data_IF_202952879043
#
_entry.id   IF_202952879043
#
_cell.length_a   1.000
_cell.length_b   1.000
_cell.length_c   1.000
_cell.angle_alpha   90.00
_cell.angle_beta   90.00
_cell.angle_gamma   90.00
#
_symmetry.space_group_name_H-M   'P 1'
#
loop_
_entity.id
_entity.type
_entity.pdbx_description
1 polymer ?
#
# COMPACT_ATOMS: atom_id res chain seq x y z
N UNK A 1 12.79 -6.51 24.92
CA UNK A 1 12.39 -6.10 24.38
C UNK A 1 13.99 -4.40 24.64
N UNK A 2 14.77 -4.14 23.52
CA UNK A 2 15.84 -3.53 23.80
C UNK A 2 15.30 -1.90 23.04
N UNK A 3 16.39 -0.85 24.21
CA UNK A 3 16.22 0.70 23.98
C UNK A 3 16.50 1.07 22.90
N UNK A 4 16.83 0.43 21.47
CA UNK A 4 16.30 0.38 20.03
C UNK A 4 14.97 0.04 19.08
N UNK A 5 14.60 -0.92 20.27
CA UNK A 5 13.33 -1.40 19.34
C UNK A 5 11.85 -0.62 20.22
N UNK A 6 12.16 -0.41 21.38
CA UNK A 6 11.13 1.03 21.70
C UNK A 6 11.43 2.43 21.35
N UNK A 7 12.47 2.83 20.72
CA UNK A 7 12.27 3.47 19.54
C UNK A 7 11.42 3.63 18.52
N UNK A 8 11.81 2.43 17.80
CA UNK A 8 11.37 1.84 16.28
C UNK A 8 9.79 1.95 17.01
N UNK A 9 9.36 1.16 17.92
CA UNK A 9 8.06 1.48 18.59
C UNK A 9 7.51 2.47 18.34
N UNK A 10 7.87 3.46 19.36
CA UNK A 10 7.47 4.45 19.67
C UNK A 10 7.48 5.30 18.10
N UNK A 11 8.30 5.25 17.42
CA UNK A 11 8.16 6.01 15.79
C UNK A 11 6.67 5.42 14.90
N UNK A 12 6.91 4.06 15.39
CA UNK A 12 5.21 3.57 14.53
C UNK A 12 4.34 4.32 15.13
N UNK A 13 3.91 4.37 16.17
CA UNK A 13 2.78 4.79 17.03
C UNK A 13 2.51 6.35 16.76
N UNK A 14 3.95 7.15 16.51
CA UNK A 14 3.87 8.68 15.68
C UNK A 14 3.69 8.55 14.51
N UNK A 15 3.81 7.55 13.78
CA UNK A 15 3.39 7.36 12.50
C UNK A 15 1.66 7.26 12.08
N UNK A 16 1.47 6.46 13.07
CA UNK A 16 0.10 6.08 12.89
C UNK A 16 -0.69 7.64 13.47
N UNK A 17 -0.10 8.11 13.82
CA UNK A 17 -0.66 9.77 14.30
C UNK A 17 -0.13 10.96 13.34
N UNK A 18 0.27 10.10 12.43
CA UNK A 18 0.87 11.09 10.82
C UNK A 18 1.57 12.11 11.73
N UNK A 19 2.13 11.85 12.77
CA UNK A 19 3.33 12.93 13.13
C UNK A 19 4.62 13.02 12.71
N UNK A 20 4.95 12.46 11.30
CA UNK A 20 6.06 12.15 10.43
C UNK A 20 7.37 12.80 10.59
N UNK A 21 7.41 14.03 11.29
CA UNK A 21 8.45 14.98 11.22
C UNK A 21 9.28 14.34 12.89
N UNK A 22 8.29 13.96 13.60
CA UNK A 22 8.60 13.04 15.07
C UNK A 22 9.33 11.79 14.74
N UNK A 23 8.92 11.35 13.57
CA UNK A 23 8.72 9.59 13.41
C UNK A 23 10.32 10.10 12.44
N UNK A 24 10.95 11.09 11.74
CA UNK A 24 12.01 11.44 11.08
C UNK A 24 13.47 11.26 12.28
N UNK A 25 12.80 12.37 13.05
CA UNK A 25 13.90 12.86 14.05
C UNK A 25 14.02 11.74 14.99
N UNK A 26 13.37 10.32 15.35
CA UNK A 26 13.58 9.67 15.71
C UNK A 26 14.43 8.34 15.35
N UNK A 27 14.32 8.01 14.25
CA UNK A 27 15.24 7.28 13.19
C UNK A 27 16.36 7.78 12.62
N UNK A 28 16.35 9.31 12.50
CA UNK A 28 17.61 9.90 12.47
C UNK A 28 18.60 10.05 13.61
N UNK A 29 18.33 9.44 14.77
CA UNK A 29 19.30 9.56 16.05
C UNK A 29 19.44 7.94 16.44
N UNK A 30 18.74 6.94 15.35
CA UNK A 30 19.40 6.03 15.09
C UNK A 30 20.63 5.86 14.34
N UNK A 31 21.01 6.26 13.19
CA UNK A 31 21.48 6.71 12.57
C UNK A 31 23.02 6.00 12.70
N UNK A 32 23.93 6.62 14.41
CA UNK A 32 25.01 6.44 14.27
C UNK A 32 24.61 5.23 15.28
N UNK A 33 23.48 4.56 15.79
CA UNK A 33 23.71 3.23 16.72
C UNK A 33 24.11 1.96 15.51
N UNK A 34 24.78 1.12 16.12
CA UNK A 34 24.53 -0.29 15.76
C UNK A 34 23.68 -1.10 15.95
N UNK A 35 22.98 -1.32 14.32
CA UNK A 35 21.63 -1.61 14.61
C UNK A 35 21.60 -3.42 13.99
N UNK A 36 21.18 -4.04 14.17
CA UNK A 36 21.03 -5.74 13.82
C UNK A 36 20.23 -5.29 12.50
N UNK A 37 20.37 -6.54 11.61
CA UNK A 37 19.73 -6.95 10.55
C UNK A 37 18.51 -6.16 10.13
N UNK A 38 17.50 -6.72 11.13
CA UNK A 38 15.91 -6.65 11.15
C UNK A 38 15.87 -5.16 11.68
N UNK A 39 16.47 -4.30 12.51
CA UNK A 39 16.21 -3.25 12.79
C UNK A 39 17.10 -2.15 11.64
N UNK A 40 17.79 -2.01 10.71
CA UNK A 40 18.40 -1.66 10.04
C UNK A 40 17.51 -1.74 8.52
N UNK A 41 16.84 -2.64 8.49
CA UNK A 41 15.54 -3.02 7.34
C UNK A 41 14.27 -2.17 7.88
N UNK A 42 13.90 -1.85 9.38
CA UNK A 42 12.75 -1.80 9.83
C UNK A 42 12.68 -0.06 9.67
N UNK A 43 14.05 0.79 10.33
CA UNK A 43 14.42 1.84 10.21
C UNK A 43 14.40 2.73 8.81
N UNK A 44 14.89 2.10 7.74
CA UNK A 44 14.83 2.54 6.67
C UNK A 44 12.97 2.41 5.77
N UNK A 45 12.90 1.37 5.85
CA UNK A 45 11.91 0.95 5.68
C UNK A 45 10.75 1.93 5.86
N UNK A 46 10.51 2.59 7.26
CA UNK A 46 9.80 3.58 7.71
C UNK A 46 10.58 4.88 7.38
N UNK A 47 11.96 4.91 7.20
CA UNK A 47 12.09 6.83 6.76
C UNK A 47 11.87 6.35 5.49
N UNK A 48 11.93 5.67 4.20
CA UNK A 48 11.18 5.64 3.21
C UNK A 48 10.09 6.33 2.95
N UNK A 49 8.39 5.49 3.55
CA UNK A 49 7.11 5.90 4.06
C UNK A 49 7.09 6.84 4.70
N UNK A 50 7.72 7.59 5.44
CA UNK A 50 7.53 8.96 5.71
C UNK A 50 8.09 9.68 4.97
N UNK A 51 9.10 9.66 4.22
CA UNK A 51 9.90 10.72 3.66
C UNK A 51 8.57 10.46 2.41
N UNK A 52 8.14 9.94 2.02
CA UNK A 52 6.92 9.66 0.94
C UNK A 52 5.80 10.24 1.20
N UNK A 53 4.93 10.14 2.33
CA UNK A 53 4.05 11.16 2.85
C UNK A 53 4.80 12.47 3.21
N UNK A 54 5.85 13.14 3.24
CA UNK A 54 5.86 14.34 3.49
C UNK A 54 5.95 14.89 1.91
N UNK A 55 6.37 14.03 1.20
CA UNK A 55 6.24 14.76 -0.18
C UNK A 55 7.76 14.81 -0.84
N UNK A 56 8.90 13.87 0.00
CA UNK A 56 10.47 14.12 0.27
C UNK A 56 11.11 12.92 -0.39
N UNK A 57 10.20 12.80 -1.99
CA UNK A 57 10.21 11.56 -2.94
C UNK A 57 11.62 10.86 -3.56
N UNK A 58 12.96 11.85 -3.96
CA UNK A 58 14.48 11.99 -3.49
C UNK A 58 15.20 10.77 -2.62
N UNK A 59 14.63 11.63 -1.56
CA UNK A 59 15.25 10.63 0.19
C UNK A 59 14.68 9.76 0.04
N UNK A 60 12.68 9.37 -0.35
CA UNK A 60 12.35 8.14 0.22
C UNK A 60 12.36 7.00 -0.82
N UNK A 61 13.21 7.28 -2.03
CA UNK A 61 13.71 6.28 -3.07
C UNK A 61 14.92 5.97 -2.47
N UNK A 62 15.96 6.71 -2.31
CA UNK A 62 16.75 6.19 -1.30
C UNK A 62 17.04 5.15 -0.11
N UNK A 63 16.01 5.26 0.96
CA UNK A 63 15.59 4.85 1.95
C UNK A 63 14.73 3.60 1.44
N UNK A 64 13.71 3.40 0.32
CA UNK A 64 12.98 2.48 0.15
C UNK A 64 14.73 0.90 -0.78
N UNK A 65 15.04 1.68 -1.89
CA UNK A 65 16.48 0.76 -2.19
C UNK A 65 17.33 0.41 -1.07
N UNK A 66 17.73 1.36 0.05
CA UNK A 66 18.29 0.64 0.97
C UNK A 66 17.71 -0.38 2.14
N UNK A 67 16.19 -0.07 1.90
CA UNK A 67 15.16 -1.03 2.93
C UNK A 67 15.32 -2.45 2.09
N UNK A 68 15.46 -2.56 0.74
CA UNK A 68 15.19 -3.71 -0.39
C UNK A 68 16.78 -4.83 -0.26
N UNK A 69 17.76 -3.50 0.05
CA UNK A 69 19.44 -4.20 -0.08
C UNK A 69 19.51 -4.99 1.51
N UNK A 70 18.46 -4.01 2.68
CA UNK A 70 18.63 -4.51 3.85
C UNK A 70 17.85 -6.31 3.56
N UNK A 71 16.71 -6.57 3.01
CA UNK A 71 16.18 -6.91 3.21
C UNK A 71 16.29 -8.39 2.21
N UNK A 72 17.24 -8.05 1.30
CA UNK A 72 18.00 -9.05 0.46
C UNK A 72 19.50 -9.55 1.23
N UNK A 73 19.74 -9.09 1.74
CA UNK A 73 21.22 -9.18 2.94
C UNK A 73 20.49 -10.43 3.96
N UNK A 74 19.65 -9.60 4.34
CA UNK A 74 18.68 -10.66 5.69
C UNK A 74 17.80 -11.77 5.06
N UNK A 75 18.15 -12.36 3.59
CA UNK A 75 17.35 -13.77 2.52
C UNK A 75 16.21 -13.44 3.50
N UNK A 76 15.31 -12.36 3.59
CA UNK A 76 13.86 -12.11 4.45
C UNK A 76 12.97 -12.43 3.19
N UNK A 77 12.25 -13.20 2.42
CA UNK A 77 10.88 -12.88 1.41
C UNK A 77 9.78 -11.63 1.63
N UNK A 78 9.73 -11.45 3.43
CA UNK A 78 8.79 -10.62 3.96
C UNK A 78 9.17 -9.22 3.50
N UNK A 79 10.42 -9.17 3.91
CA UNK A 79 10.96 -7.92 3.81
C UNK A 79 11.43 -7.32 2.79
N UNK A 80 11.50 -7.92 1.39
CA UNK A 80 11.79 -7.69 -0.02
C UNK A 80 10.67 -7.58 -0.65
N UNK A 81 9.39 -8.38 -0.29
CA UNK A 81 8.05 -7.88 -1.09
C UNK A 81 7.67 -6.91 -0.48
N UNK A 82 7.69 -6.35 1.09
CA UNK A 82 7.67 -4.65 1.73
C UNK A 82 8.50 -3.76 0.90
N UNK A 83 9.44 -3.95 0.90
CA UNK A 83 10.35 -2.61 0.18
C UNK A 83 10.12 -2.48 -1.05
N UNK A 84 9.80 -3.80 -2.21
CA UNK A 84 9.36 -3.79 -3.81
C UNK A 84 7.76 -3.11 -3.78
N UNK A 85 7.05 -3.70 -2.65
CA UNK A 85 5.17 -2.63 -2.70
C UNK A 85 5.78 -1.29 -2.54
N UNK A 86 6.60 -0.43 -1.27
CA UNK A 86 7.10 1.07 -1.18
C UNK A 86 7.41 1.68 -2.70
N UNK A 87 8.48 0.24 -3.00
CA UNK A 87 9.19 1.36 -4.53
C UNK A 87 8.06 1.31 -5.51
N UNK A 88 7.12 0.54 -6.24
CA UNK A 88 6.20 0.33 -6.57
C UNK A 88 5.43 1.60 -6.37
N UNK A 89 4.38 1.56 -5.37
CA UNK A 89 4.02 2.77 -4.54
C UNK A 89 4.51 4.52 -5.21
N UNK A 90 5.56 4.69 -4.46
CA UNK A 90 6.41 6.03 -5.15
C UNK A 90 6.69 6.09 -6.37
N UNK A 91 7.26 4.57 -7.34
CA UNK A 91 6.96 5.36 -8.82
C UNK A 91 5.64 5.15 -9.30
N UNK A 92 4.80 5.03 -8.90
CA UNK A 92 3.30 5.45 -9.39
C UNK A 92 3.23 6.72 -8.88
N UNK A 93 2.98 7.25 -7.74
CA UNK A 93 3.45 8.34 -7.51
C UNK A 93 4.19 10.17 -8.05
N UNK A 94 5.39 8.96 -8.62
CA UNK A 94 6.09 9.75 -9.48
C UNK A 94 5.67 10.09 -10.55
N UNK A 95 4.39 9.28 -11.54
CA UNK A 95 4.21 8.92 -12.79
C UNK A 95 4.95 8.01 -13.81
N UNK A 96 5.95 7.50 -13.19
CA UNK A 96 6.71 5.80 -13.38
C UNK A 96 5.88 4.54 -13.27
N UNK A 97 4.68 4.67 -14.46
CA UNK A 97 4.23 3.62 -14.50
C UNK A 97 4.45 2.47 -14.95
N UNK A 98 5.38 2.46 -15.83
CA UNK A 98 6.34 1.53 -16.51
C UNK A 98 7.12 0.45 -15.45
N UNK A 99 8.02 1.41 -14.30
CA UNK A 99 8.63 0.77 -13.12
C UNK A 99 8.04 0.70 -12.01
N UNK A 100 6.77 1.07 -11.73
CA UNK A 100 5.96 0.83 -10.86
C UNK A 100 5.50 -0.50 -11.47
N UNK A 101 4.50 -0.90 -12.14
CA UNK A 101 4.55 -2.29 -12.84
C UNK A 101 5.78 -3.22 -12.59
N UNK A 102 6.82 -3.04 -12.69
CA UNK A 102 8.37 -3.55 -12.28
C UNK A 102 8.00 -3.94 -11.11
N UNK A 103 8.17 -3.31 -10.59
CA UNK A 103 8.40 -3.57 -8.65
C UNK A 103 7.14 -4.51 -8.43
N UNK A 104 5.74 -4.00 -8.52
CA UNK A 104 5.06 -4.65 -7.83
C UNK A 104 4.65 -6.06 -8.82
N UNK A 105 5.38 -6.43 -10.11
CA UNK A 105 5.59 -7.58 -10.53
C UNK A 105 6.80 -8.66 -9.81
N UNK A 106 7.97 -7.74 -9.74
CA UNK A 106 8.71 -8.48 -8.84
C UNK A 106 8.52 -9.04 -7.46
N UNK A 107 7.62 -8.06 -6.93
CA UNK A 107 6.93 -8.50 -5.65
C UNK A 107 6.11 -10.13 -5.66
N UNK A 108 5.49 -10.10 -6.62
CA UNK A 108 4.98 -11.14 -7.35
C UNK A 108 5.57 -12.17 -7.19
N UNK A 109 6.66 -12.46 -7.38
CA UNK A 109 7.91 -13.29 -8.45
C UNK A 109 8.33 -13.56 -6.58
N UNK A 110 8.72 -12.76 -5.71
CA UNK A 110 9.39 -13.26 -4.35
C UNK A 110 8.17 -13.14 -3.43
N UNK A 111 7.01 -13.13 -3.51
CA UNK A 111 5.63 -13.55 -2.85
C UNK A 111 5.69 -15.19 -2.91
N UNK A 112 6.07 -15.87 -3.89
CA UNK A 112 5.22 -17.42 -4.61
C UNK A 112 5.37 -17.56 -3.20
N UNK A 113 6.46 -18.04 -2.39
CA UNK A 113 6.92 -19.36 -1.54
C UNK A 113 5.81 -18.62 0.13
N UNK A 114 5.26 -17.53 0.01
CA UNK A 114 4.86 -16.80 0.90
C UNK A 114 3.59 -17.65 1.06
N UNK A 115 2.68 -17.89 0.01
CA UNK A 115 1.39 -18.46 -0.20
C UNK A 115 0.88 -19.71 0.48
N UNK A 116 0.31 -19.48 1.47
CA UNK A 116 -1.28 -18.84 1.50
C UNK A 116 -1.27 -17.48 1.85
N UNK A 117 -0.25 -17.72 3.16
CA UNK A 117 -0.40 -16.62 4.01
C UNK A 117 0.31 -15.21 3.71
N UNK A 118 0.49 -15.20 2.31
CA UNK A 118 0.54 -13.97 1.63
C UNK A 118 -0.84 -12.87 0.83
N UNK A 119 -2.00 -13.85 0.72
CA UNK A 119 -3.36 -13.50 0.37
C UNK A 119 -3.74 -11.93 0.12
N UNK A 120 -3.81 -11.55 1.48
CA UNK A 120 -4.19 -10.15 1.88
C UNK A 120 -3.27 -9.18 0.97
N UNK A 121 -1.75 -9.63 1.90
CA UNK A 121 -0.83 -8.65 0.76
C UNK A 121 -1.29 -8.93 -0.74
N UNK A 122 -1.23 -9.58 -1.58
CA UNK A 122 -1.50 -9.82 -2.59
C UNK A 122 -2.93 -9.03 -3.11
N UNK A 123 -3.74 -8.98 -2.63
CA UNK A 123 -5.11 -7.65 -2.73
C UNK A 123 -4.63 -6.43 -2.83
N UNK A 124 -3.63 -6.28 -1.81
CA UNK A 124 -3.17 -4.62 -2.10
C UNK A 124 -1.99 -4.52 -3.51
N UNK A 125 -1.15 -5.48 -3.42
CA UNK A 125 -0.44 -5.67 -4.89
C UNK A 125 -1.46 -5.32 -6.23
N UNK A 126 -2.37 -6.53 -6.08
CA UNK A 126 -3.40 -6.02 -7.31
C UNK A 126 -4.25 -5.10 -7.61
N UNK A 127 -5.12 -4.19 -6.23
CA UNK A 127 -5.22 -3.17 -6.57
C UNK A 127 -4.41 -2.12 -6.95
N UNK A 128 -2.91 -2.38 -6.52
CA UNK A 128 -1.99 -0.92 -6.75
C UNK A 128 -1.53 -1.11 -8.71
N UNK A 129 -1.58 -2.50 -8.84
CA UNK A 129 -1.53 -2.69 -10.84
C UNK A 129 -2.76 -2.07 -10.78
N UNK A 130 -4.11 -2.44 -10.46
CA UNK A 130 -5.07 -2.09 -11.48
C UNK A 130 -4.91 -0.28 -11.44
N UNK A 131 -4.46 0.13 -10.21
CA UNK A 131 -4.56 1.64 -10.60
C UNK A 131 -3.74 2.27 -11.05
N UNK A 132 -2.59 1.32 -11.30
CA UNK A 132 -1.17 2.29 -12.13
C UNK A 132 -1.65 1.93 -13.61
N UNK A 133 -2.71 0.74 -14.07
CA UNK A 133 -3.32 0.73 -15.40
C UNK A 133 -4.60 1.84 -15.73
N UNK A 134 -5.58 2.15 -14.84
CA UNK A 134 -6.32 3.04 -14.57
C UNK A 134 -5.82 4.39 -15.35
N UNK A 135 -4.22 4.94 -14.48
CA UNK A 135 -3.66 5.87 -14.62
C UNK A 135 -3.42 5.60 -16.01
N UNK A 136 -2.77 4.70 -16.20
CA UNK A 136 -2.10 4.67 -17.31
C UNK A 136 -3.05 4.82 -18.90
N UNK A 137 -4.95 4.40 -18.52
CA UNK A 137 -5.62 4.66 -19.45
C UNK A 137 -6.00 3.04 -20.10
N UNK A 138 -5.58 2.12 -19.24
CA UNK A 138 -5.91 0.73 -19.74
C UNK A 138 -6.68 0.45 -19.13
N UNK A 139 -7.44 0.50 -19.59
CA UNK A 139 -8.81 0.27 -18.31
C UNK A 139 -9.58 -1.23 -18.88
N UNK A 140 -9.39 -1.85 -19.50
CA UNK A 140 -9.82 -3.45 -19.15
C UNK A 140 -8.78 -4.51 -18.39
N UNK A 141 -7.24 -3.77 -18.20
CA UNK A 141 -6.38 -4.91 -17.59
C UNK A 141 -6.60 -3.92 -16.44
N UNK A 142 -7.13 -2.64 -15.76
CA UNK A 142 -7.26 -2.03 -14.37
C UNK A 142 -8.77 -3.07 -14.08
N UNK A 143 -9.66 -3.25 -14.97
CA UNK A 143 -10.80 -4.26 -14.51
C UNK A 143 -10.22 -5.53 -14.07
N UNK A 144 -9.50 -5.66 -14.75
CA UNK A 144 -8.81 -7.39 -14.20
C UNK A 144 -7.91 -7.80 -12.97
N UNK A 145 -7.08 -6.36 -13.07
CA UNK A 145 -6.46 -6.11 -11.86
C UNK A 145 -7.26 -5.50 -10.22
N UNK A 146 -8.43 -5.24 -10.30
CA UNK A 146 -9.32 -4.89 -9.95
C UNK A 146 -10.12 -6.24 -8.99
N UNK A 147 -10.42 -7.01 -10.03
CA UNK A 147 -11.39 -8.12 -9.52
C UNK A 147 -10.27 -8.97 -8.89
N UNK A 148 -9.40 -9.45 -9.39
CA UNK A 148 -8.24 -10.30 -8.61
C UNK A 148 -7.90 -9.72 -7.15
N UNK A 149 -7.78 -8.27 -7.08
CA UNK A 149 -7.59 -7.55 -5.80
C UNK A 149 -8.98 -8.11 -5.09
N UNK A 150 -10.53 -8.36 -5.37
CA UNK A 150 -11.26 -8.52 -4.83
C UNK A 150 -11.49 -10.37 -4.63
N UNK A 151 -10.80 -10.83 -5.54
CA UNK A 151 -10.88 -12.67 -4.93
C UNK A 151 -10.07 -12.53 -3.89
N UNK A 152 -8.74 -11.98 -4.03
CA UNK A 152 -7.33 -12.06 -2.79
C UNK A 152 -8.59 -11.60 -1.30
N UNK A 153 -9.09 -10.77 -1.45
CA UNK A 153 -9.11 -10.06 -0.34
C UNK A 153 -10.27 -11.07 0.73
N UNK A 154 -11.26 -11.03 -0.44
CA UNK A 154 -12.42 -12.14 -0.28
C UNK A 154 -11.97 -13.20 0.64
N UNK A 155 -11.23 -14.06 -0.13
CA UNK A 155 -10.68 -15.47 0.40
C UNK A 155 -10.31 -15.07 1.66
N UNK A 156 -9.47 -14.30 1.85
CA UNK A 156 -8.66 -13.92 3.75
C UNK A 156 -9.88 -13.18 4.53
N UNK A 157 -11.13 -12.54 3.93
CA UNK A 157 -11.84 -11.63 4.76
C UNK A 157 -11.29 -10.45 4.91
N UNK A 158 -10.38 -10.16 4.40
CA UNK A 158 -9.82 -8.99 4.43
C UNK A 158 -10.53 -7.93 3.90
N UNK A 159 -11.51 -7.01 5.05
CA UNK A 159 -12.86 -6.37 4.75
C UNK A 159 -12.20 -4.99 4.12
N UNK A 160 -10.62 -4.42 4.58
CA UNK A 160 -10.22 -3.65 3.96
C UNK A 160 -10.28 -3.40 2.40
N UNK A 161 -9.32 -4.60 2.21
CA UNK A 161 -8.94 -4.69 0.78
C UNK A 161 -10.18 -4.99 -0.39
N UNK A 162 -11.36 -5.87 0.47
CA UNK A 162 -12.62 -5.78 -0.46
C UNK A 162 -13.20 -4.48 -0.49
N UNK A 163 -13.12 -3.55 0.16
CA UNK A 163 -13.47 -2.09 0.44
C UNK A 163 -12.86 -0.91 -0.83
N UNK A 164 -11.18 -1.34 -0.80
CA UNK A 164 -10.72 -0.38 -1.54
C UNK A 164 -10.99 -1.25 -3.56
N UNK A 165 -11.05 -2.75 -3.41
CA UNK A 165 -11.26 -3.43 -4.89
C UNK A 165 -12.50 -2.75 -5.09
N UNK A 166 -13.74 -2.91 -4.43
CA UNK A 166 -14.97 -2.35 -4.81
C UNK A 166 -15.28 -0.94 -5.04
N UNK A 167 -14.71 0.07 -4.42
CA UNK A 167 -14.24 1.35 -4.47
C UNK A 167 -13.84 1.51 -6.09
N UNK A 168 -12.54 0.81 -6.34
CA UNK A 168 -11.81 1.15 -7.50
C UNK A 168 -12.86 0.33 -8.86
N UNK A 169 -13.64 -0.30 -8.34
CA UNK A 169 -14.50 -0.82 -9.71
C UNK A 169 -15.73 0.29 -9.68
N UNK A 170 -16.21 0.95 -8.59
CA UNK A 170 -16.96 1.75 -8.75
C UNK A 170 -16.58 3.08 -9.70
N UNK A 171 -15.08 3.24 -9.05
CA UNK A 171 -14.75 4.87 -9.55
C UNK A 171 -14.35 4.64 -11.07
N UNK A 172 -13.81 2.73 -11.83
CA UNK A 172 -13.99 2.69 -13.17
C UNK A 172 -14.76 3.22 -14.09
N UNK A 173 -15.94 2.03 -13.29
CA UNK A 173 -17.17 1.93 -14.23
C UNK A 173 -18.02 4.18 -14.27
N UNK A 174 -18.06 4.82 -13.11
CA UNK A 174 -18.05 5.67 -13.57
C UNK A 174 -17.22 6.24 -14.47
N UNK A 175 -15.77 6.27 -14.47
CA UNK A 175 -14.79 6.35 -15.46
C UNK A 175 -15.44 6.71 -16.97
N UNK A 176 -15.95 5.45 -17.27
CA UNK A 176 -15.97 4.29 -18.08
C UNK A 176 -17.64 4.80 -18.76
N UNK A 177 -18.34 5.83 -18.26
CA UNK A 177 -19.51 6.00 -18.19
C UNK A 177 -20.74 4.75 -18.32
N UNK A 178 -19.92 3.29 -17.53
CA UNK A 178 -20.62 2.02 -16.96
C UNK A 178 -21.72 2.52 -15.77
N UNK A 179 -22.95 3.38 -15.71
CA UNK A 179 -23.29 3.89 -14.90
C UNK A 179 -24.11 2.67 -14.01
N UNK A 180 -24.12 1.55 -14.59
CA UNK A 180 -25.26 0.60 -13.86
C UNK A 180 -23.74 -0.34 -12.93
N UNK A 181 -24.72 -0.31 -11.45
CA UNK A 181 -24.21 -1.14 -10.56
C UNK A 181 -22.89 -0.15 -9.65
N UNK A 182 -22.85 1.09 -10.05
CA UNK A 182 -22.13 1.81 -10.09
C UNK A 182 -21.88 2.05 -8.43
N UNK A 183 -23.61 2.62 -8.22
CA UNK A 183 -23.97 2.45 -6.45
C UNK A 183 -23.77 1.24 -5.61
N UNK A 184 -23.75 -0.04 -6.10
CA UNK A 184 -23.82 -1.45 -5.82
C UNK A 184 -22.38 -1.37 -5.39
N UNK A 185 -21.67 -0.86 -5.94
CA UNK A 185 -20.52 -1.36 -5.80
C UNK A 185 -19.85 -0.24 -4.58
N UNK A 186 -19.98 1.24 -4.46
CA UNK A 186 -19.75 1.78 -3.69
C UNK A 186 -19.81 1.36 -2.11
N UNK A 187 -21.72 0.99 -1.93
CA UNK A 187 -22.42 0.58 -1.09
C UNK A 187 -21.50 -0.65 -0.20
N UNK A 188 -20.96 -1.57 -1.44
CA UNK A 188 -19.80 -2.30 -0.99
C UNK A 188 -19.25 -2.44 -0.24
N UNK A 189 -18.49 -1.14 -0.79
CA UNK A 189 -17.04 -0.56 -0.34
C UNK A 189 -17.70 0.27 0.88
N UNK A 190 -18.09 1.09 1.67
CA UNK A 190 -18.93 1.52 2.36
C UNK A 190 -18.93 0.59 3.85
N UNK A 191 -19.84 -0.91 3.19
CA UNK A 191 -20.04 -2.01 4.10
C UNK A 191 -18.62 -2.59 4.62
N UNK A 192 -17.78 -2.40 4.35
CA UNK A 192 -16.45 -3.28 3.82
C UNK A 192 -15.52 -2.19 4.72
N UNK A 193 -15.49 -1.02 4.66
CA UNK A 193 -14.43 -0.41 5.32
C UNK A 193 -15.35 0.06 7.06
N UNK A 194 -16.92 -0.26 7.12
CA UNK A 194 -17.23 0.05 8.11
C UNK A 194 -16.56 -1.62 9.27
N UNK A 195 -16.40 -2.73 8.38
CA UNK A 195 -16.22 -4.09 9.34
C UNK A 195 -15.37 -3.67 9.31
N UNK A 196 -13.98 -3.35 8.81
CA UNK A 196 -12.17 -2.61 8.19
C UNK A 196 -12.31 -1.80 9.73
N UNK A 197 -13.16 -1.22 10.54
CA UNK A 197 -13.23 0.46 11.38
C UNK A 197 -12.89 1.17 10.30
N UNK A 198 -12.40 1.52 9.18
CA UNK A 198 -12.30 2.76 8.62
C UNK A 198 -13.06 3.64 8.15
N UNK A 199 -13.26 4.41 9.01
CA UNK A 199 -14.77 5.32 8.84
C UNK A 199 -14.66 6.37 8.45
N UNK A 200 -13.54 6.91 7.97
CA UNK A 200 -13.15 8.41 7.46
C UNK A 200 -13.04 7.83 5.87
N UNK A 201 -12.59 6.58 5.53
CA UNK A 201 -12.60 5.71 3.93
C UNK A 201 -14.09 5.63 4.03
N UNK A 202 -14.93 5.16 4.56
CA UNK A 202 -16.06 4.89 4.47
C UNK A 202 -17.11 5.91 4.38
N UNK A 203 -16.74 7.25 5.29
CA UNK A 203 -17.46 8.48 4.88
C UNK A 203 -17.28 9.00 3.48
N UNK A 204 -15.74 8.89 3.30
CA UNK A 204 -15.40 9.60 1.52
C UNK A 204 -16.03 8.82 0.70
N UNK A 205 -16.45 7.35 0.54
CA UNK A 205 -16.65 6.72 -0.59
C UNK A 205 -18.41 6.81 -0.02
N UNK A 206 -19.17 7.01 1.07
CA UNK A 206 -20.55 7.60 1.00
C UNK A 206 -20.57 8.70 0.30
N UNK A 207 -20.04 10.00 0.59
CA UNK A 207 -19.99 11.54 -0.40
C UNK A 207 -20.23 11.21 -1.83
N UNK A 208 -19.23 9.92 -2.12
CA UNK A 208 -19.68 9.54 -3.96
C UNK A 208 -21.04 9.44 -4.41
N UNK A 209 -21.39 8.36 -3.20
CA UNK A 209 -22.78 7.60 -3.57
C UNK A 209 -24.25 9.27 -4.01
N UNK A 210 -23.98 9.66 -2.52
CA UNK A 210 -24.75 11.04 -2.14
C UNK A 210 -24.86 12.12 -3.58
N UNK A 211 -23.49 12.51 -4.36
CA UNK A 211 -23.38 13.00 -4.97
C UNK A 211 -23.82 12.58 -6.58
N UNK A 212 -23.98 11.20 -6.87
CA UNK A 212 -24.93 10.50 -7.82
C UNK A 212 -26.32 10.55 -7.60
N UNK A 213 -27.01 10.67 -6.48
CA UNK A 213 -27.81 10.79 -6.40
C UNK A 213 -29.08 11.67 -6.20
N UNK A 214 -27.99 12.91 -5.93
CA UNK A 214 -28.62 14.30 -6.04
C UNK A 214 -28.82 14.86 -7.22
#
# INVERSE_FOLDING_TARGET
>A
MSKIDKKIEGAKELFEEKKFDQVLTILESLSNKKLIKKQKFEVKLLQGVVRMNLNQYDESKKDLYEALEQAEDNENLWQQTRALHQLGIIMKLLGDYPLATEYFREELRRCSSLIPSYYSDLSYNFYEQGDVMMLSGNYEDAEMYFNHAYTFANTERNHHGIALAMEALGNLNLHLDRNANVIEYFQKSVENFKKAEAFDEAEAVQSKIDELTD
#
